data_IF_295114585296
#
_entry.id   IF_295114585296
#
_cell.length_a   1.000
_cell.length_b   1.000
_cell.length_c   1.000
_cell.angle_alpha   90.00
_cell.angle_beta   90.00
_cell.angle_gamma   90.00
#
_symmetry.space_group_name_H-M   'P 1'
#
loop_
_entity.id
_entity.type
_entity.pdbx_description
1 polymer ?
#
# COMPACT_ATOMS: atom_id res chain seq x y z
N UNK A 1 -10.56 26.56 -10.55
CA UNK A 1 -10.79 25.48 -11.05
C UNK A 1 -10.85 25.21 -12.39
N UNK A 2 -10.25 25.11 -13.08
CA UNK A 2 -10.76 25.23 -14.99
C UNK A 2 -10.95 23.78 -15.48
N UNK A 3 -12.60 24.35 -15.76
CA UNK A 3 -13.08 22.86 -16.47
C UNK A 3 -11.76 22.46 -17.96
N UNK A 4 -11.47 21.56 -18.39
CA UNK A 4 -10.77 21.66 -19.53
C UNK A 4 -11.91 20.48 -20.53
N UNK A 5 -13.13 21.53 -21.20
CA UNK A 5 -14.07 20.60 -22.03
C UNK A 5 -13.38 19.95 -23.44
N UNK A 6 -13.40 18.67 -23.30
CA UNK A 6 -13.21 17.96 -24.96
C UNK A 6 -13.96 18.09 -25.66
N UNK A 7 -13.77 18.74 -27.14
CA UNK A 7 -14.90 19.02 -28.05
C UNK A 7 -14.68 18.27 -29.42
N UNK A 8 -13.63 17.45 -29.71
CA UNK A 8 -13.47 16.31 -30.49
C UNK A 8 -12.62 15.14 -30.54
N UNK A 9 -13.40 13.93 -30.12
CA UNK A 9 -12.75 12.79 -29.59
C UNK A 9 -12.58 11.92 -30.74
N UNK A 10 -13.00 12.50 -32.16
CA UNK A 10 -12.40 11.70 -33.57
C UNK A 10 -11.00 12.31 -34.17
N UNK A 11 -10.77 13.13 -33.14
CA UNK A 11 -9.02 14.07 -33.88
C UNK A 11 -8.12 13.38 -32.87
N UNK A 12 -8.54 12.48 -31.33
CA UNK A 12 -7.26 12.28 -30.86
C UNK A 12 -6.48 11.11 -31.51
N UNK A 13 -5.08 11.26 -31.19
CA UNK A 13 -4.36 10.22 -31.18
C UNK A 13 -3.48 10.32 -29.52
N UNK A 14 -3.14 8.82 -29.74
CA UNK A 14 -2.18 8.69 -28.51
C UNK A 14 -0.74 8.90 -28.47
N UNK A 15 -0.49 10.59 -28.65
CA UNK A 15 0.66 11.37 -29.39
C UNK A 15 0.84 12.20 -28.47
N UNK A 16 1.93 12.78 -27.47
CA UNK A 16 1.79 14.06 -26.90
C UNK A 16 3.06 14.40 -28.04
N UNK A 17 3.54 15.62 -28.40
CA UNK A 17 4.99 16.53 -28.24
C UNK A 17 5.85 16.01 -27.17
N UNK A 18 7.24 15.45 -28.17
CA UNK A 18 7.97 15.55 -26.87
C UNK A 18 8.79 16.45 -26.61
N UNK A 19 8.64 17.86 -26.50
CA UNK A 19 8.94 18.84 -25.58
C UNK A 19 8.05 19.08 -24.77
N UNK A 20 6.96 18.64 -24.06
CA UNK A 20 5.81 18.14 -22.81
C UNK A 20 6.83 17.23 -22.16
N UNK A 21 7.59 16.17 -22.90
CA UNK A 21 8.17 15.53 -21.56
C UNK A 21 9.50 15.99 -21.07
N UNK A 22 8.98 16.23 -19.41
CA UNK A 22 9.66 16.53 -18.48
C UNK A 22 11.35 16.13 -18.43
N UNK A 23 12.16 16.48 -18.60
CA UNK A 23 13.64 16.07 -18.41
C UNK A 23 14.43 16.56 -17.19
N UNK A 24 14.95 15.20 -16.33
CA UNK A 24 15.90 15.80 -15.10
C UNK A 24 16.98 16.78 -15.62
N UNK A 25 16.66 17.81 -14.45
CA UNK A 25 17.61 18.92 -15.04
C UNK A 25 19.23 18.39 -14.15
N UNK A 26 19.68 17.03 -13.88
CA UNK A 26 20.90 16.44 -13.64
C UNK A 26 21.69 15.63 -14.89
N UNK A 27 20.91 14.99 -15.67
CA UNK A 27 21.21 14.34 -16.18
C UNK A 27 20.77 14.56 -18.16
N UNK A 28 19.46 15.07 -17.59
CA UNK A 28 18.93 15.50 -19.21
C UNK A 28 18.24 14.89 -19.80
N UNK A 29 17.97 13.46 -18.97
CA UNK A 29 16.88 12.40 -19.51
C UNK A 29 15.82 12.06 -19.05
N UNK A 30 15.06 11.73 -20.07
CA UNK A 30 13.12 11.82 -20.04
C UNK A 30 12.82 11.32 -18.43
N UNK A 31 12.14 12.04 -18.00
CA UNK A 31 11.33 11.81 -16.29
C UNK A 31 10.56 10.66 -16.69
N UNK A 32 10.21 9.94 -15.42
CA UNK A 32 8.66 9.14 -15.31
C UNK A 32 8.44 9.33 -14.28
N UNK A 33 7.50 8.74 -13.95
CA UNK A 33 6.86 8.70 -12.17
C UNK A 33 7.40 7.63 -11.64
N UNK A 34 7.43 8.44 -10.08
CA UNK A 34 8.15 7.47 -9.24
C UNK A 34 7.28 6.92 -8.87
N UNK A 35 7.05 5.12 -9.65
CA UNK A 35 6.42 4.09 -9.43
C UNK A 35 7.97 3.00 -8.64
N UNK A 36 7.55 1.90 -8.14
CA UNK A 36 8.38 0.98 -8.10
C UNK A 36 8.13 -0.03 -9.14
N UNK A 37 8.65 -0.05 -10.41
CA UNK A 37 8.80 -1.18 -11.50
C UNK A 37 9.88 -1.54 -11.98
N UNK A 38 10.96 -0.63 -11.37
CA UNK A 38 12.49 -0.78 -12.07
C UNK A 38 13.19 -0.58 -10.80
N UNK A 39 14.31 -0.08 -10.92
CA UNK A 39 15.50 -0.24 -10.21
C UNK A 39 15.93 1.47 -10.40
N UNK A 40 14.67 2.09 -11.22
CA UNK A 40 14.85 3.64 -11.01
C UNK A 40 13.82 4.13 -9.86
N UNK A 41 13.10 3.76 -9.42
CA UNK A 41 12.53 4.00 -7.80
C UNK A 41 12.94 5.27 -7.03
N UNK A 42 12.94 6.33 -6.93
CA UNK A 42 13.44 7.51 -6.23
C UNK A 42 13.37 7.18 -4.97
N UNK A 43 14.11 6.74 -4.15
CA UNK A 43 14.06 6.72 -2.74
C UNK A 43 14.85 8.30 -2.10
N UNK A 44 14.49 9.33 -2.04
CA UNK A 44 14.38 10.15 -1.05
C UNK A 44 14.61 10.45 -0.10
N UNK A 45 15.25 11.65 0.52
CA UNK A 45 15.37 11.58 2.07
C UNK A 45 14.03 11.52 3.10
N UNK A 46 12.74 11.78 2.11
CA UNK A 46 11.83 11.93 3.07
C UNK A 46 11.15 9.97 2.97
N UNK A 47 11.82 9.91 1.85
CA UNK A 47 11.36 8.16 1.97
C UNK A 47 12.08 7.10 2.82
N UNK A 48 13.46 7.63 3.05
CA UNK A 48 14.65 7.34 4.20
C UNK A 48 13.84 7.32 5.45
N UNK A 49 13.50 8.94 5.33
CA UNK A 49 12.83 9.12 6.83
C UNK A 49 11.52 8.64 7.10
N UNK A 50 10.67 8.18 6.24
CA UNK A 50 9.53 7.53 6.53
C UNK A 50 9.49 6.17 7.03
N UNK A 51 11.10 5.20 6.42
CA UNK A 51 11.26 3.90 6.56
C UNK A 51 11.65 4.01 8.15
N UNK A 52 12.55 5.07 8.11
CA UNK A 52 13.18 4.80 9.81
C UNK A 52 11.61 4.84 10.78
N UNK A 53 11.24 5.83 10.57
CA UNK A 53 10.12 5.81 11.31
C UNK A 53 9.10 4.30 11.45
N UNK A 54 8.77 3.69 10.54
CA UNK A 54 8.19 2.50 10.34
C UNK A 54 9.00 1.39 11.02
N UNK A 55 10.23 1.35 10.93
CA UNK A 55 11.29 0.14 11.49
C UNK A 55 11.38 0.64 13.11
N UNK A 56 11.10 1.42 13.59
CA UNK A 56 11.23 2.38 15.03
C UNK A 56 10.20 2.00 16.15
N UNK A 57 9.13 2.03 14.95
CA UNK A 57 7.96 1.66 15.43
C UNK A 57 7.63 0.38 16.27
N UNK A 58 8.22 -0.33 14.71
CA UNK A 58 8.03 -2.51 14.79
C UNK A 58 8.94 -2.72 16.46
N UNK A 59 10.25 -2.10 16.40
CA UNK A 59 10.87 -2.66 17.35
C UNK A 59 10.74 -2.25 18.22
N UNK A 60 10.03 -1.06 18.85
CA UNK A 60 9.66 -0.35 19.91
C UNK A 60 8.32 -1.52 20.64
N UNK A 61 7.26 -1.98 19.40
CA UNK A 61 6.31 -2.71 20.11
C UNK A 61 6.16 -4.05 19.52
N UNK A 62 7.51 -4.78 19.08
CA UNK A 62 7.46 -6.39 18.62
C UNK A 62 7.12 -7.37 19.40
N UNK A 63 7.15 -6.94 21.19
CA UNK A 63 6.82 -7.47 21.95
C UNK A 63 5.41 -7.61 22.75
N UNK A 64 4.75 -6.76 22.32
CA UNK A 64 3.49 -6.25 23.20
C UNK A 64 2.41 -7.29 22.03
N UNK A 65 1.47 -6.53 23.04
CA UNK A 65 -0.17 -7.05 22.17
C UNK A 65 -0.14 -5.78 21.13
N UNK A 66 -0.15 -6.56 19.62
CA UNK A 66 -0.05 -5.71 18.54
C UNK A 66 -1.24 -6.74 17.68
N UNK A 67 -1.54 -5.53 17.09
CA UNK A 67 -3.04 -5.69 15.48
C UNK A 67 -2.20 -5.49 14.54
N UNK A 68 -2.00 -6.36 13.39
CA UNK A 68 -1.42 -6.20 12.37
C UNK A 68 -2.51 -6.39 11.20
N UNK A 69 -3.47 -5.13 11.13
CA UNK A 69 -4.40 -4.94 10.36
C UNK A 69 -3.80 -4.44 9.00
N UNK A 70 -4.13 -5.23 8.23
CA UNK A 70 -3.98 -5.45 6.27
C UNK A 70 -5.47 -4.84 5.99
N UNK A 71 -5.88 -4.35 5.17
CA UNK A 71 -7.16 -3.47 4.46
C UNK A 71 -6.81 -3.57 2.94
N UNK A 72 -6.87 -4.83 2.04
CA UNK A 72 -6.80 -4.69 0.09
C UNK A 72 -5.90 -6.50 0.02
N UNK A 73 -5.34 -6.22 -0.94
CA UNK A 73 -5.18 -7.90 -1.46
C UNK A 73 -3.89 -7.94 -1.99
N UNK A 74 -4.03 -9.06 -2.83
CA UNK A 74 -2.29 -9.58 -3.00
C UNK A 74 -1.67 -9.17 -4.41
N UNK A 75 -1.73 -7.65 -4.84
CA UNK A 75 -1.65 -6.89 -5.84
C UNK A 75 0.56 -7.53 -5.82
N UNK A 76 0.95 -6.94 -4.61
CA UNK A 76 2.50 -6.93 -4.14
C UNK A 76 2.78 -7.38 -2.58
N UNK A 77 1.99 -8.83 -2.33
CA UNK A 77 1.98 -9.38 -0.72
C UNK A 77 3.24 -9.17 -0.10
N UNK A 78 4.15 -8.53 -0.68
CA UNK A 78 5.58 -8.79 0.21
C UNK A 78 5.79 -7.49 0.78
N UNK A 79 4.84 -6.53 0.24
CA UNK A 79 5.14 -5.15 1.38
C UNK A 79 4.19 -5.09 2.47
N UNK A 80 3.36 -5.78 2.18
CA UNK A 80 2.46 -5.76 3.82
C UNK A 80 2.36 -7.20 4.20
N UNK A 81 1.37 -7.82 3.55
CA UNK A 81 0.83 -8.80 3.92
C UNK A 81 1.74 -10.31 4.07
N UNK A 82 2.95 -10.38 3.51
CA UNK A 82 3.90 -11.34 4.01
C UNK A 82 4.39 -10.90 5.03
N UNK A 83 4.84 -9.86 5.12
CA UNK A 83 5.39 -9.24 6.41
C UNK A 83 4.78 -9.28 7.80
N UNK A 84 3.40 -9.20 7.85
CA UNK A 84 2.31 -9.21 8.59
C UNK A 84 2.44 -10.86 9.28
N UNK A 85 2.08 -11.41 8.16
CA UNK A 85 2.08 -12.80 8.46
C UNK A 85 3.20 -13.47 9.28
N UNK A 86 4.55 -13.08 8.95
CA UNK A 86 5.27 -13.66 9.87
C UNK A 86 5.87 -12.95 11.33
N UNK A 87 5.93 -11.35 11.03
CA UNK A 87 5.37 -10.63 12.96
C UNK A 87 4.24 -11.40 13.39
N UNK A 88 2.71 -11.62 12.99
CA UNK A 88 1.98 -11.76 13.84
C UNK A 88 2.56 -13.51 13.99
N UNK A 89 3.36 -14.25 13.12
CA UNK A 89 3.87 -15.70 13.40
C UNK A 89 5.15 -15.79 14.21
N UNK A 90 6.08 -14.53 14.41
CA UNK A 90 6.80 -14.57 15.88
C UNK A 90 6.89 -13.78 17.23
N UNK A 91 5.22 -13.13 17.07
CA UNK A 91 5.19 -12.69 18.49
C UNK A 91 3.95 -13.05 19.06
N UNK A 92 3.94 -14.27 19.86
CA UNK A 92 2.60 -15.05 20.31
C UNK A 92 1.69 -14.01 21.02
N UNK A 93 1.69 -12.96 20.93
CA UNK A 93 0.55 -11.82 22.01
C UNK A 93 -0.17 -11.19 20.36
N UNK A 94 0.26 -10.95 19.38
CA UNK A 94 -0.10 -10.33 18.37
C UNK A 94 -1.21 -11.19 17.46
N UNK A 95 -2.52 -10.23 17.23
CA UNK A 95 -3.45 -10.69 16.56
C UNK A 95 -3.00 -10.39 14.70
N UNK A 96 -3.53 -10.70 13.64
CA UNK A 96 -3.99 -10.46 12.29
C UNK A 96 -5.36 -10.10 12.08
N UNK A 97 -5.43 -8.87 11.40
CA UNK A 97 -6.83 -8.81 10.82
C UNK A 97 -6.52 -8.79 8.59
N UNK A 98 -7.61 -9.19 8.51
CA UNK A 98 -7.66 -9.18 6.96
C UNK A 98 -8.87 -8.40 6.39
N UNK A 99 -9.01 -7.47 6.36
CA UNK A 99 -10.22 -6.80 5.47
C UNK A 99 -10.33 -6.83 3.70
N UNK A 100 -10.59 -7.72 2.72
CA UNK A 100 -10.63 -8.02 1.60
C UNK A 100 -12.13 -8.19 0.83
N UNK A 101 -12.09 -7.90 0.19
CA UNK A 101 -13.71 -8.67 -0.71
C UNK A 101 -12.99 -9.41 -1.51
N UNK A 102 -13.86 -11.12 -1.23
CA UNK A 102 -13.05 -11.92 -1.97
C UNK A 102 -12.06 -12.61 -1.20
N UNK A 103 -11.52 -12.18 -0.92
CA UNK A 103 -9.82 -12.41 -0.86
C UNK A 103 -9.11 -12.48 1.01
N UNK A 104 -10.13 -12.24 1.67
CA UNK A 104 -10.18 -12.69 3.39
C UNK A 104 -9.28 -13.83 3.93
N UNK A 105 -8.38 -14.25 4.03
CA UNK A 105 -7.82 -15.32 4.62
C UNK A 105 -6.33 -15.04 5.65
N UNK A 106 -5.85 -16.11 5.91
CA UNK A 106 -4.98 -16.16 6.86
C UNK A 106 -4.40 -17.39 6.73
N UNK A 107 -2.55 -17.75 6.81
CA UNK A 107 -2.29 -18.83 6.83
C UNK A 107 -2.44 -19.66 8.23
N UNK A 108 -2.44 -21.23 8.32
CA UNK A 108 -2.56 -22.32 9.17
C UNK A 108 -1.96 -21.87 10.52
N UNK A 109 -0.62 -21.26 10.35
CA UNK A 109 -0.25 -20.82 11.71
C UNK A 109 -0.35 -19.70 12.54
N UNK A 110 -1.26 -19.06 12.34
CA UNK A 110 -1.81 -17.72 12.59
C UNK A 110 -2.94 -17.71 12.59
N UNK A 111 -3.96 -18.93 12.03
CA UNK A 111 -5.09 -18.93 12.13
C UNK A 111 -6.12 -18.65 13.50
N UNK A 112 -5.75 -19.39 14.34
CA UNK A 112 -6.19 -18.81 15.68
C UNK A 112 -6.06 -17.11 16.37
N UNK A 113 -5.50 -16.74 15.66
CA UNK A 113 -4.92 -15.33 16.12
C UNK A 113 -5.45 -14.61 14.79
N UNK A 114 -6.59 -14.97 14.04
CA UNK A 114 -6.71 -13.87 12.47
C UNK A 114 -7.74 -13.68 12.39
N UNK A 115 -8.10 -12.69 12.39
CA UNK A 115 -9.53 -12.01 12.15
C UNK A 115 -10.11 -11.49 10.54
N UNK A 116 -10.69 -12.59 9.96
CA UNK A 116 -10.86 -12.38 8.12
C UNK A 116 -12.06 -12.09 7.97
N UNK A 117 -12.31 -10.84 7.47
CA UNK A 117 -13.36 -10.16 7.13
C UNK A 117 -13.87 -10.23 5.65
N UNK A 118 -14.87 -10.96 4.95
CA UNK A 118 -14.55 -10.68 3.58
C UNK A 118 -15.85 -9.78 3.47
N UNK A 119 -15.77 -8.37 2.98
CA UNK A 119 -16.54 -7.65 2.46
C UNK A 119 -15.91 -6.48 2.17
N UNK A 120 -16.80 -5.24 1.95
CA UNK A 120 -16.65 -3.84 1.70
C UNK A 120 -15.82 -2.74 2.92
N UNK A 121 -14.36 -2.96 2.61
CA UNK A 121 -14.21 -2.19 3.79
C UNK A 121 -14.65 -1.07 4.50
N UNK A 122 -15.36 0.27 3.58
CA UNK A 122 -16.04 1.03 4.32
C UNK A 122 -17.13 0.64 5.39
N UNK A 123 -17.55 -0.21 4.77
CA UNK A 123 -19.08 -0.20 5.31
C UNK A 123 -18.40 -0.88 6.54
N UNK A 124 -17.44 -2.24 6.59
CA UNK A 124 -16.80 -2.80 7.88
C UNK A 124 -16.49 -1.98 8.55
N UNK A 125 -15.55 -0.72 8.55
CA UNK A 125 -14.95 0.11 9.35
C UNK A 125 -16.40 0.95 9.92
N UNK A 126 -16.94 1.34 9.02
CA UNK A 126 -18.14 2.25 9.71
C UNK A 126 -19.03 1.39 10.96
N UNK A 127 -19.30 0.15 10.61
CA UNK A 127 -19.39 -0.71 11.76
C UNK A 127 -19.08 -0.84 12.94
N UNK A 128 -17.71 -1.12 12.46
CA UNK A 128 -16.47 -1.57 14.01
C UNK A 128 -16.68 0.10 14.60
N UNK A 129 -16.89 1.20 14.16
CA UNK A 129 -16.85 2.44 14.73
C UNK A 129 -18.43 2.58 14.79
N UNK A 130 -19.35 2.32 14.68
CA UNK A 130 -20.75 2.10 15.43
C UNK A 130 -20.69 1.29 16.53
N UNK A 131 -20.39 0.31 16.85
CA UNK A 131 -20.17 -0.53 17.71
C UNK A 131 -19.15 0.07 18.89
N UNK A 132 -20.67 0.26 20.30
CA UNK A 132 -20.01 1.20 20.96
C UNK A 132 -19.85 -0.46 22.28
#
# INVERSE_FOLDING_TARGET
MGEYVITSPERWSMKVDLSCIQNCPHCGKPMTENLRIDDKFVQDEGWHAAKARYEEFLEKNKDKHVLYMELGGMNTPVWIKYPFWRMTNSNPKASYACLNYGEAYAPAEIRNRSICMDGDIAQVLKDIIAEK
#
